data_IF_500197463551
#
_entry.id   IF_500197463551
#
_cell.length_a   1.000
_cell.length_b   1.000
_cell.length_c   1.000
_cell.angle_alpha   90.00
_cell.angle_beta   90.00
_cell.angle_gamma   90.00
#
_symmetry.space_group_name_H-M   'P 1'
#
loop_
_entity.id
_entity.type
_entity.pdbx_description
1 polymer ?
#
# COMPACT_ATOMS: atom_id res chain seq x y z
N UNK A 1 40.47 -6.48 -7.46
CA UNK A 1 39.05 -6.39 -6.88
C UNK A 1 39.38 -6.55 -5.21
N UNK A 2 40.02 -6.25 -4.26
CA UNK A 2 40.12 -6.87 -3.24
C UNK A 2 39.04 -7.33 -2.31
N UNK A 3 39.30 -8.69 -2.19
CA UNK A 3 38.59 -9.50 -1.19
C UNK A 3 38.46 -8.75 0.16
N UNK A 4 37.53 -7.51 0.64
CA UNK A 4 37.49 -7.35 2.23
C UNK A 4 36.44 -8.66 2.77
N UNK A 5 37.52 -8.76 3.91
CA UNK A 5 36.77 -9.86 4.92
C UNK A 5 36.18 -9.26 5.86
N UNK A 6 34.95 -10.03 6.78
CA UNK A 6 34.20 -9.20 7.84
C UNK A 6 35.47 -10.35 8.53
N UNK A 7 35.35 -9.43 9.50
CA UNK A 7 36.50 -9.94 10.91
C UNK A 7 35.50 -10.88 11.43
N UNK A 8 35.75 -12.25 12.10
CA UNK A 8 35.01 -13.42 12.75
C UNK A 8 33.88 -12.91 13.63
N UNK A 9 34.65 -12.13 14.79
CA UNK A 9 33.46 -11.24 15.49
C UNK A 9 32.63 -10.51 14.83
N UNK A 10 32.63 -9.84 13.71
CA UNK A 10 31.43 -8.95 13.79
C UNK A 10 30.56 -10.18 13.03
N UNK A 11 31.10 -11.09 12.09
CA UNK A 11 30.33 -12.07 11.75
C UNK A 11 29.26 -12.64 12.56
N UNK A 12 29.90 -13.06 13.86
CA UNK A 12 29.24 -13.79 14.93
C UNK A 12 28.24 -13.23 15.68
N UNK A 13 28.85 -11.67 15.67
CA UNK A 13 27.33 -10.26 16.21
C UNK A 13 26.25 -10.54 15.32
N UNK A 14 26.59 -10.34 14.48
CA UNK A 14 25.15 -10.33 13.01
C UNK A 14 24.68 -11.67 13.37
N UNK A 15 25.40 -13.15 13.13
CA UNK A 15 24.49 -14.34 13.30
C UNK A 15 23.46 -14.12 14.48
N UNK A 16 24.08 -13.95 15.72
CA UNK A 16 24.00 -14.13 17.20
C UNK A 16 22.64 -12.90 16.99
N UNK A 17 22.52 -11.59 16.69
CA UNK A 17 21.77 -10.59 17.18
C UNK A 17 20.31 -11.20 16.06
N UNK A 18 20.80 -11.84 14.48
CA UNK A 18 19.71 -12.25 13.61
C UNK A 18 19.09 -13.33 13.99
N UNK A 19 19.61 -14.44 14.98
CA UNK A 19 19.10 -15.92 15.34
C UNK A 19 18.02 -15.04 17.06
N UNK A 20 18.37 -14.20 16.88
CA UNK A 20 17.81 -13.64 18.46
C UNK A 20 16.66 -13.16 18.57
N UNK A 21 15.83 -13.59 19.58
CA UNK A 21 14.29 -12.68 20.31
C UNK A 21 13.87 -11.76 19.26
N UNK A 22 14.79 -10.35 19.81
CA UNK A 22 14.68 -9.08 19.40
C UNK A 22 15.02 -8.99 17.83
N UNK A 23 15.32 -9.74 16.97
CA UNK A 23 15.66 -9.66 15.37
C UNK A 23 13.98 -8.97 14.68
N UNK A 24 14.26 -8.09 14.26
CA UNK A 24 13.51 -7.34 13.36
C UNK A 24 13.69 -7.68 12.04
N UNK A 25 14.72 -7.08 11.12
CA UNK A 25 15.32 -7.20 9.66
C UNK A 25 16.95 -6.95 9.60
N UNK A 26 17.53 -7.85 8.78
CA UNK A 26 18.60 -7.75 7.79
C UNK A 26 18.13 -7.12 6.52
N UNK A 27 19.14 -6.16 5.87
CA UNK A 27 19.27 -5.72 4.87
C UNK A 27 20.77 -5.59 4.05
N UNK A 28 20.89 -6.21 3.29
CA UNK A 28 22.20 -6.07 2.45
C UNK A 28 21.87 -5.58 1.43
N UNK A 29 22.55 -4.47 0.92
CA UNK A 29 22.71 -3.97 -0.66
C UNK A 29 24.26 -4.42 -0.99
N UNK A 30 24.08 -4.86 -2.57
CA UNK A 30 25.48 -5.76 -3.37
C UNK A 30 25.45 -5.50 -4.52
N UNK A 31 26.47 -4.74 -4.67
CA UNK A 31 26.84 -4.54 -6.35
C UNK A 31 27.39 -5.90 -6.79
N UNK A 32 27.06 -5.90 -8.27
CA UNK A 32 27.63 -6.84 -9.32
C UNK A 32 27.27 -6.60 -10.37
N UNK A 33 28.18 -6.30 -10.99
CA UNK A 33 29.01 -6.07 -12.75
C UNK A 33 28.19 -4.48 -13.35
N UNK A 34 27.93 -3.55 -12.14
CA UNK A 34 27.20 -2.28 -12.37
C UNK A 34 25.81 -2.42 -11.62
N UNK A 35 25.09 -3.30 -11.75
CA UNK A 35 24.10 -3.93 -11.35
C UNK A 35 23.53 -3.60 -9.52
N UNK A 36 22.67 -3.23 -8.90
CA UNK A 36 22.04 -3.16 -7.45
C UNK A 36 21.23 -4.25 -7.10
N UNK A 37 22.08 -5.47 -6.00
CA UNK A 37 20.73 -6.05 -6.15
C UNK A 37 20.70 -6.01 -4.33
N UNK A 38 19.28 -5.95 -3.79
CA UNK A 38 18.90 -5.92 -2.19
C UNK A 38 18.48 -7.18 -1.73
N UNK A 39 19.11 -7.87 -0.57
CA UNK A 39 18.78 -9.03 -0.09
C UNK A 39 18.44 -8.70 1.26
N UNK A 40 16.98 -9.07 1.64
CA UNK A 40 16.45 -8.67 2.61
C UNK A 40 16.35 -9.98 3.81
N UNK A 41 16.53 -9.63 4.96
CA UNK A 41 16.28 -11.07 5.59
C UNK A 41 15.07 -10.68 7.23
N UNK A 42 13.85 -11.41 7.38
CA UNK A 42 12.81 -10.72 8.45
C UNK A 42 12.64 -11.93 8.89
N UNK A 43 12.09 -11.89 10.60
CA UNK A 43 11.39 -13.22 10.98
C UNK A 43 9.98 -13.13 10.18
N UNK A 44 9.25 -14.34 10.19
CA UNK A 44 7.85 -14.61 9.60
C UNK A 44 7.12 -15.74 10.63
N UNK A 45 5.95 -16.06 10.52
CA UNK A 45 5.19 -17.05 11.40
C UNK A 45 4.78 -17.90 10.41
N UNK A 46 4.93 -19.21 10.11
CA UNK A 46 3.68 -19.54 9.14
C UNK A 46 3.86 -20.91 10.34
N UNK A 47 2.15 -20.93 10.14
CA UNK A 47 1.58 -22.35 10.64
C UNK A 47 1.97 -22.25 12.19
N UNK A 48 2.05 -20.89 12.63
CA UNK A 48 2.40 -20.84 14.40
C UNK A 48 4.10 -21.49 14.39
N UNK A 49 4.93 -21.44 13.48
CA UNK A 49 6.36 -21.29 14.00
C UNK A 49 6.64 -20.36 12.87
N UNK A 50 7.70 -19.67 14.12
CA UNK A 50 8.66 -18.60 14.12
C UNK A 50 9.70 -19.10 12.96
N UNK A 51 9.87 -19.06 11.10
CA UNK A 51 10.77 -18.71 10.53
C UNK A 51 11.24 -17.90 9.77
N UNK A 52 12.16 -17.66 8.86
CA UNK A 52 12.76 -16.55 8.18
C UNK A 52 12.74 -16.50 7.19
N UNK A 53 12.15 -15.23 6.18
CA UNK A 53 11.91 -14.94 5.17
C UNK A 53 12.67 -14.23 4.14
N UNK A 54 13.79 -14.72 3.35
CA UNK A 54 14.76 -14.00 2.78
C UNK A 54 14.00 -14.04 1.22
N UNK A 55 14.30 -12.12 0.89
CA UNK A 55 13.88 -11.75 -0.20
C UNK A 55 14.87 -11.13 -0.82
N UNK A 56 15.31 -11.18 -1.92
CA UNK A 56 15.99 -11.16 -2.92
C UNK A 56 15.67 -10.47 -4.27
N UNK A 57 16.06 -9.03 -4.28
CA UNK A 57 15.09 -8.27 -5.72
C UNK A 57 16.73 -7.87 -6.35
N UNK A 58 16.24 -8.13 -7.87
CA UNK A 58 17.12 -7.79 -8.89
C UNK A 58 16.26 -6.87 -9.90
N UNK A 59 16.12 -5.84 -9.76
CA UNK A 59 15.72 -4.91 -10.41
C UNK A 59 13.97 -4.95 -10.35
N UNK A 60 13.53 -5.86 -11.42
CA UNK A 60 11.88 -6.01 -11.36
C UNK A 60 11.77 -7.70 -10.77
N UNK A 61 12.36 -8.18 -10.51
CA UNK A 61 12.77 -9.70 -10.13
C UNK A 61 12.53 -10.15 -8.71
N UNK A 62 11.68 -10.58 -8.27
CA UNK A 62 12.23 -10.75 -6.54
C UNK A 62 12.05 -12.46 -6.49
N UNK A 63 13.01 -12.68 -5.70
CA UNK A 63 12.95 -14.22 -5.21
C UNK A 63 12.56 -13.82 -3.89
N UNK A 64 11.85 -14.97 -2.99
CA UNK A 64 11.36 -14.98 -1.67
C UNK A 64 11.75 -16.79 -1.51
N UNK A 65 12.76 -16.88 -0.54
CA UNK A 65 12.92 -18.35 0.48
C UNK A 65 12.65 -18.07 1.73
N UNK A 66 12.10 -19.39 2.38
CA UNK A 66 11.85 -19.32 3.82
C UNK A 66 12.69 -20.49 4.45
N UNK A 67 13.18 -20.06 5.30
CA UNK A 67 13.99 -21.33 6.38
C UNK A 67 13.25 -21.12 7.63
N UNK A 68 13.85 -22.42 8.09
CA UNK A 68 13.34 -22.96 9.39
C UNK A 68 15.04 -21.96 10.25
N UNK A 69 14.74 -22.17 11.65
CA UNK A 69 15.94 -21.39 12.22
C UNK A 69 16.94 -22.34 12.09
N UNK A 70 17.01 -23.14 11.82
CA UNK A 70 18.17 -24.04 11.60
C UNK A 70 18.77 -23.25 10.43
N UNK A 71 18.16 -23.48 9.51
CA UNK A 71 18.07 -23.05 7.78
C UNK A 71 18.98 -20.64 7.71
N UNK A 72 18.02 -20.92 8.83
CA UNK A 72 18.55 -19.46 9.04
C UNK A 72 19.76 -18.96 9.59
N UNK A 73 20.63 -19.73 9.91
CA UNK A 73 21.96 -20.21 10.24
C UNK A 73 22.49 -20.17 9.17
N UNK A 74 22.46 -21.08 8.20
CA UNK A 74 23.38 -20.85 6.74
C UNK A 74 22.60 -19.68 5.84
N UNK A 75 21.34 -19.14 5.80
CA UNK A 75 21.08 -18.10 5.12
C UNK A 75 21.64 -16.86 5.33
N UNK A 76 22.15 -16.99 6.90
CA UNK A 76 22.75 -15.75 7.26
C UNK A 76 24.26 -15.94 6.74
N UNK A 77 25.14 -16.33 7.05
CA UNK A 77 26.33 -16.84 6.11
C UNK A 77 26.43 -16.63 4.92
N UNK A 78 25.57 -16.93 4.03
CA UNK A 78 25.47 -17.18 2.67
C UNK A 78 25.20 -15.28 2.35
N UNK A 79 24.68 -14.26 3.19
CA UNK A 79 24.20 -13.46 2.52
C UNK A 79 25.43 -12.75 3.63
N UNK A 80 26.01 -12.84 4.75
CA UNK A 80 27.41 -12.44 4.99
C UNK A 80 28.26 -12.74 3.34
N UNK A 81 28.86 -13.58 3.36
CA UNK A 81 29.79 -14.05 2.16
C UNK A 81 28.84 -13.80 0.91
N UNK A 82 28.19 -13.06 0.48
CA UNK A 82 27.76 -12.54 -0.75
C UNK A 82 29.23 -11.77 -1.21
N UNK A 83 29.91 -11.62 -2.21
CA UNK A 83 30.43 -11.01 -3.18
C UNK A 83 29.96 -9.85 -3.44
N UNK A 84 30.61 -8.29 -3.46
CA UNK A 84 30.08 -6.97 -3.99
C UNK A 84 29.12 -6.74 -2.31
N UNK A 85 29.34 -6.78 -1.58
CA UNK A 85 28.29 -6.64 -0.35
C UNK A 85 28.79 -5.20 -0.52
N UNK A 86 28.16 -4.19 -0.39
CA UNK A 86 28.40 -2.88 0.32
C UNK A 86 27.92 -2.57 1.43
N UNK A 87 26.66 -2.65 1.46
CA UNK A 87 26.56 -2.02 3.32
C UNK A 87 25.36 -3.11 3.52
N UNK A 88 25.14 -3.34 4.98
CA UNK A 88 24.32 -4.11 5.79
C UNK A 88 23.83 -3.50 7.16
N UNK A 89 22.49 -3.57 6.81
CA UNK A 89 21.69 -2.95 8.36
C UNK A 89 21.14 -3.91 8.81
N UNK A 90 21.42 -4.24 9.97
CA UNK A 90 20.80 -4.85 10.98
C UNK A 90 19.94 -3.96 12.15
N UNK A 91 18.98 -4.46 11.84
CA UNK A 91 17.62 -3.53 12.98
C UNK A 91 16.86 -4.97 14.28
N UNK A 92 17.33 -4.37 15.22
CA UNK A 92 16.61 -5.18 16.69
C UNK A 92 16.15 -4.48 17.34
N UNK A 93 15.39 -5.19 18.00
CA UNK A 93 14.72 -4.40 19.57
C UNK A 93 15.47 -3.28 20.11
N UNK A 94 16.96 -3.96 20.26
CA UNK A 94 17.61 -3.50 21.36
C UNK A 94 18.76 -2.35 20.90
N UNK A 95 18.88 -2.37 19.77
CA UNK A 95 19.92 -1.47 18.97
C UNK A 95 20.39 -2.09 17.23
N UNK A 96 20.79 -1.20 16.57
CA UNK A 96 20.53 -1.55 14.67
C UNK A 96 22.45 -1.61 15.15
N UNK A 97 22.92 -2.36 13.85
CA UNK A 97 24.11 -2.29 13.54
C UNK A 97 24.53 -2.32 11.83
N UNK A 98 24.87 -1.17 11.57
CA UNK A 98 25.38 -0.47 10.14
C UNK A 98 26.88 -0.93 10.28
N UNK A 99 26.95 -1.72 8.75
CA UNK A 99 28.34 -2.15 8.55
C UNK A 99 28.49 -1.47 6.94
N UNK A 100 29.17 -0.82 6.38
CA UNK A 100 29.63 -0.32 5.35
C UNK A 100 30.69 -0.30 4.51
N UNK A 101 31.29 -0.86 3.52
CA UNK A 101 32.16 -0.82 3.19
C UNK A 101 32.52 -0.12 2.42
N UNK A 102 33.98 0.55 2.51
CA UNK A 102 34.79 1.74 1.25
C UNK A 102 34.49 1.45 0.42
N UNK A 103 35.07 2.32 -1.05
CA UNK A 103 35.61 1.82 -2.17
C UNK A 103 36.65 1.28 -1.85
N UNK A 104 37.75 1.42 -1.12
CA UNK A 104 39.03 0.93 -0.63
C UNK A 104 39.03 -0.37 0.00
N UNK A 105 38.08 -0.90 0.85
CA UNK A 105 37.75 -1.91 1.44
C UNK A 105 38.10 -1.76 2.51
N UNK A 106 37.85 -0.48 2.96
CA UNK A 106 37.58 -0.68 4.83
C UNK A 106 36.12 -0.56 5.12
N UNK A 107 36.29 -1.76 6.25
CA UNK A 107 34.70 -1.77 7.06
C UNK A 107 34.58 -0.63 8.13
N UNK A 108 33.34 -0.25 7.79
CA UNK A 108 32.82 1.20 8.97
C UNK A 108 31.72 0.45 9.78
N UNK A 109 31.82 0.04 11.29
CA UNK A 109 30.45 -0.36 11.91
C UNK A 109 30.27 0.78 12.74
N UNK A 110 29.02 1.10 13.02
CA UNK A 110 28.29 1.95 13.45
C UNK A 110 27.23 1.17 14.39
N UNK A 111 27.17 1.10 15.73
CA UNK A 111 26.19 0.77 16.64
C UNK A 111 25.38 1.90 16.76
N UNK A 112 24.01 2.13 16.66
CA UNK A 112 23.30 2.58 17.43
C UNK A 112 22.40 2.17 18.98
N UNK A 113 22.30 3.07 19.65
CA UNK A 113 21.03 2.63 21.23
C UNK A 113 19.66 2.09 20.27
N UNK A 114 19.13 1.68 20.78
CA UNK A 114 18.07 0.92 20.04
C UNK A 114 16.56 1.81 20.61
N UNK A 115 15.63 2.73 20.06
CA UNK A 115 14.57 3.08 20.37
C UNK A 115 13.76 1.59 20.84
N UNK A 116 13.48 1.37 21.84
CA UNK A 116 12.28 0.03 22.33
C UNK A 116 11.38 -0.04 21.05
N UNK A 117 11.78 -0.89 20.61
CA UNK A 117 11.08 -1.34 19.30
C UNK A 117 10.48 -2.94 19.61
N UNK A 118 9.24 -2.76 19.71
CA UNK A 118 8.54 -4.48 19.53
C UNK A 118 8.97 -5.20 18.11
N UNK A 119 9.39 -6.04 18.95
CA UNK A 119 10.23 -7.35 17.86
C UNK A 119 9.03 -8.24 17.43
N UNK A 120 7.67 -7.31 17.01
CA UNK A 120 6.40 -8.01 16.62
C UNK A 120 7.36 -8.66 15.18
N UNK A 121 7.04 -10.11 15.36
CA UNK A 121 7.17 -11.25 14.50
C UNK A 121 5.58 -11.00 13.52
N UNK A 122 5.69 -10.56 12.32
CA UNK A 122 4.20 -10.72 11.32
C UNK A 122 3.93 -11.79 11.21
N UNK A 123 2.72 -12.59 11.41
CA UNK A 123 2.24 -13.60 10.73
C UNK A 123 2.57 -13.89 9.04
N UNK A 124 2.85 -14.86 8.26
CA UNK A 124 3.48 -14.50 6.97
C UNK A 124 2.07 -14.29 6.48
N UNK A 125 1.12 -15.48 6.57
CA UNK A 125 -0.08 -15.33 6.49
C UNK A 125 -0.57 -14.36 7.03
N UNK A 126 -0.45 -12.79 6.95
CA UNK A 126 -1.42 -10.87 6.89
C UNK A 126 -2.48 -12.01 6.24
N UNK A 127 -3.31 -12.34 6.97
CA UNK A 127 -4.52 -11.90 6.03
C UNK A 127 -4.73 -10.67 6.19
N UNK A 128 -4.72 -9.94 5.29
CA UNK A 128 -4.88 -8.88 4.45
C UNK A 128 -6.09 -8.35 4.89
N UNK A 129 -5.66 -6.95 5.94
CA UNK A 129 -6.89 -6.67 6.33
C UNK A 129 -7.64 -6.25 4.86
N UNK A 130 -7.97 -6.66 3.78
CA UNK A 130 -8.39 -5.87 2.83
C UNK A 130 -9.41 -5.67 2.79
N UNK A 131 -10.20 -3.83 2.61
CA UNK A 131 -11.47 -3.57 2.56
C UNK A 131 -12.28 -4.50 1.77
N UNK A 132 -11.65 -4.88 0.61
CA UNK A 132 -12.70 -6.11 -0.09
C UNK A 132 -13.61 -7.27 0.31
N UNK A 133 -12.03 -7.62 1.76
CA UNK A 133 -12.51 -8.75 2.39
C UNK A 133 -13.38 -8.59 3.72
N UNK A 134 -13.80 -7.62 3.70
CA UNK A 134 -14.78 -7.36 5.18
C UNK A 134 -16.22 -7.12 4.55
N UNK A 135 -16.80 -7.23 3.39
CA UNK A 135 -18.04 -7.50 2.60
C UNK A 135 -18.02 -8.24 1.88
N UNK A 136 -19.15 -8.66 1.43
CA UNK A 136 -19.46 -9.40 0.31
C UNK A 136 -18.97 -8.43 -0.79
N UNK A 137 -18.03 -8.91 -1.47
CA UNK A 137 -18.17 -8.22 -2.46
C UNK A 137 -17.86 -9.00 -3.70
N UNK A 138 -18.14 -10.46 -4.23
CA UNK A 138 -18.45 -10.89 -5.06
C UNK A 138 -18.99 -11.06 -6.43
N UNK A 139 -20.46 -10.02 -6.06
CA UNK A 139 -20.98 -9.45 -6.83
C UNK A 139 -20.50 -8.57 -7.47
N UNK A 140 -19.67 -7.52 -7.00
CA UNK A 140 -18.91 -6.42 -7.53
C UNK A 140 -17.50 -6.60 -8.37
N UNK A 141 -16.87 -7.53 -7.74
CA UNK A 141 -15.64 -8.25 -8.50
C UNK A 141 -15.82 -9.07 -9.63
N UNK A 142 -16.81 -9.83 -10.02
CA UNK A 142 -17.50 -10.17 -10.95
C UNK A 142 -18.12 -9.04 -12.39
N UNK A 143 -18.79 -8.30 -11.92
CA UNK A 143 -19.19 -7.17 -12.43
C UNK A 143 -18.14 -6.20 -13.04
N UNK A 144 -17.26 -5.94 -12.25
CA UNK A 144 -15.63 -5.26 -12.67
C UNK A 144 -15.19 -5.74 -13.49
N UNK A 145 -14.92 -7.72 -13.61
CA UNK A 145 -14.40 -8.67 -14.55
C UNK A 145 -13.21 -8.56 -13.32
N UNK A 146 -12.78 -8.19 -12.12
CA UNK A 146 -11.91 -8.64 -11.69
C UNK A 146 -11.98 -10.75 -10.91
N UNK A 147 -12.75 -10.71 -11.19
CA UNK A 147 -12.87 -12.13 -10.78
C UNK A 147 -13.58 -12.91 -12.05
N UNK A 148 -13.30 -14.11 -11.67
CA UNK A 148 -13.72 -15.53 -13.05
C UNK A 148 -15.06 -15.50 -12.21
N UNK A 149 -15.63 -16.49 -13.23
CA UNK A 149 -16.86 -17.27 -12.93
C UNK A 149 -17.23 -17.48 -11.09
N UNK A 150 -15.76 -18.21 -11.23
CA UNK A 150 -15.95 -19.18 -9.52
C UNK A 150 -15.62 -18.00 -8.58
N UNK A 151 -15.42 -17.04 -8.51
CA UNK A 151 -15.05 -15.98 -8.12
C UNK A 151 -13.50 -15.53 -7.60
N UNK A 152 -12.79 -16.09 -8.24
CA UNK A 152 -11.36 -16.48 -8.10
C UNK A 152 -10.94 -14.98 -8.94
N UNK A 153 -9.59 -14.37 -8.36
CA UNK A 153 -9.44 -13.15 -8.88
C UNK A 153 -8.22 -13.35 -10.00
N UNK A 154 -8.94 -12.97 -10.91
CA UNK A 154 -7.95 -13.11 -12.43
C UNK A 154 -6.46 -12.74 -12.39
N UNK A 155 -5.53 -13.76 -12.52
CA UNK A 155 -3.96 -12.91 -12.39
C UNK A 155 -3.66 -11.84 -12.91
N UNK A 156 -4.32 -11.74 -14.24
CA UNK A 156 -4.38 -10.31 -15.03
C UNK A 156 -4.77 -9.09 -14.41
N UNK A 157 -5.64 -9.14 -13.31
CA UNK A 157 -6.62 -8.33 -12.69
C UNK A 157 -5.92 -8.00 -11.25
N UNK A 158 -5.26 -8.87 -10.94
CA UNK A 158 -4.34 -8.78 -9.73
C UNK A 158 -3.99 -7.68 -9.33
N UNK A 159 -2.74 -6.59 -10.07
CA UNK A 159 -2.73 -5.41 -10.09
C UNK A 159 -3.74 -4.64 -9.39
N UNK A 160 -5.50 -4.55 -10.54
CA UNK A 160 -6.06 -3.55 -10.29
C UNK A 160 -6.98 -4.18 -9.11
N UNK A 161 -6.94 -5.42 -8.61
CA UNK A 161 -7.29 -5.72 -7.56
C UNK A 161 -7.03 -5.01 -6.06
N UNK A 162 -5.56 -5.21 -6.39
CA UNK A 162 -4.64 -4.67 -4.86
C UNK A 162 -4.88 -3.19 -5.04
N UNK A 163 -4.70 -2.25 -6.16
CA UNK A 163 -4.97 -0.95 -6.59
C UNK A 163 -6.13 -0.03 -5.41
N UNK A 164 -7.80 -1.05 -6.02
CA UNK A 164 -8.46 -1.13 -5.28
C UNK A 164 -8.58 -0.96 -3.65
N UNK A 165 -8.13 -2.53 -2.87
CA UNK A 165 -8.08 -2.44 -1.82
C UNK A 165 -6.97 -1.22 -1.16
N UNK A 166 -5.80 -0.48 -1.61
CA UNK A 166 -5.55 0.36 -1.42
C UNK A 166 -5.80 1.51 -1.07
N UNK A 167 -6.58 2.16 -2.34
CA UNK A 167 -7.51 2.97 -1.97
C UNK A 167 -8.72 3.36 -1.16
N UNK A 168 -8.99 2.21 -1.02
CA UNK A 168 -10.38 1.60 0.11
C UNK A 168 -9.93 1.72 1.57
N UNK A 169 -8.53 1.91 1.72
CA UNK A 169 -7.95 1.98 3.02
C UNK A 169 -7.21 3.16 3.04
N UNK A 170 -7.00 4.09 1.99
CA UNK A 170 -6.79 5.41 2.22
C UNK A 170 -8.33 6.50 2.53
N UNK A 171 -9.03 5.96 1.95
CA UNK A 171 -10.83 6.50 2.44
C UNK A 171 -10.86 6.37 3.67
N UNK A 172 -11.22 5.14 4.23
CA UNK A 172 -11.00 4.69 5.41
C UNK A 172 -10.34 5.64 7.18
N UNK A 173 -9.03 6.14 6.51
CA UNK A 173 -8.28 6.38 7.19
C UNK A 173 -8.35 8.20 6.92
N UNK A 174 -9.19 8.94 6.14
CA UNK A 174 -9.56 10.19 6.22
C UNK A 174 -11.36 10.60 6.09
N UNK A 175 -11.90 9.17 6.09
CA UNK A 175 -13.40 9.55 6.27
C UNK A 175 -13.27 9.23 8.02
N UNK A 176 -13.02 8.37 8.69
CA UNK A 176 -12.49 8.21 10.00
C UNK A 176 -12.71 9.37 11.11
N UNK A 177 -11.72 10.57 10.25
CA UNK A 177 -12.10 11.26 11.48
C UNK A 177 -13.31 12.85 11.66
N UNK A 178 -14.03 12.61 10.19
CA UNK A 178 -14.33 13.24 9.41
C UNK A 178 -15.98 12.90 10.75
N UNK A 179 -16.27 12.06 11.94
CA UNK A 179 -17.01 11.86 12.80
C UNK A 179 -18.62 11.94 12.35
N UNK A 180 -18.71 11.89 11.03
CA UNK A 180 -20.29 11.94 10.83
C UNK A 180 -21.30 10.59 11.49
N UNK A 181 -22.33 10.49 12.12
CA UNK A 181 -23.10 9.74 12.19
C UNK A 181 -23.38 8.88 11.12
N UNK A 182 -23.47 7.60 11.21
CA UNK A 182 -23.85 6.74 10.45
C UNK A 182 -25.12 6.56 9.41
N UNK A 183 -26.17 6.92 10.16
CA UNK A 183 -27.79 7.50 10.13
C UNK A 183 -27.64 8.70 8.62
N UNK A 184 -26.76 9.31 8.99
CA UNK A 184 -26.82 10.86 7.81
C UNK A 184 -26.51 10.36 6.64
N UNK A 185 -26.75 10.81 5.25
CA UNK A 185 -26.38 11.01 4.27
C UNK A 185 -24.91 11.46 3.93
N UNK A 186 -24.22 10.64 3.33
CA UNK A 186 -22.64 10.73 3.01
C UNK A 186 -22.81 10.90 1.29
N UNK A 187 -22.08 11.82 1.11
CA UNK A 187 -22.40 11.84 -0.45
C UNK A 187 -20.85 11.96 -0.17
N UNK A 188 -20.23 11.52 -1.55
CA UNK A 188 -19.26 11.78 -1.91
C UNK A 188 -18.83 11.60 -3.36
N UNK A 189 -18.19 12.48 -4.57
CA UNK A 189 -17.63 12.44 -5.45
C UNK A 189 -16.33 11.69 -6.27
N UNK A 190 -16.42 11.35 -7.10
CA UNK A 190 -15.49 10.55 -7.70
C UNK A 190 -15.12 11.29 -9.61
N UNK A 191 -14.22 12.45 -9.32
CA UNK A 191 -13.77 12.67 -10.64
C UNK A 191 -12.84 12.23 -11.32
N UNK A 192 -12.95 11.87 -12.57
CA UNK A 192 -12.47 11.43 -13.60
C UNK A 192 -12.88 9.69 -13.38
N UNK A 193 -14.01 9.82 -12.75
CA UNK A 193 -14.59 8.24 -12.71
C UNK A 193 -13.93 6.83 -13.19
N UNK A 194 -13.72 7.41 -14.35
CA UNK A 194 -13.13 5.98 -15.75
C UNK A 194 -14.47 4.67 -15.91
N UNK A 195 -13.72 3.73 -15.82
CA UNK A 195 -14.58 2.39 -15.92
C UNK A 195 -15.19 2.51 -14.67
N UNK A 196 -15.60 3.26 -13.89
CA UNK A 196 -15.98 3.30 -12.41
C UNK A 196 -15.88 1.91 -11.41
N UNK A 197 -14.71 1.22 -11.55
CA UNK A 197 -14.14 0.46 -10.50
C UNK A 197 -14.17 1.19 -8.89
N UNK A 198 -13.28 1.90 -9.05
CA UNK A 198 -13.18 2.55 -7.76
C UNK A 198 -14.42 3.44 -6.84
N UNK A 199 -15.28 4.12 -8.06
CA UNK A 199 -16.54 4.70 -7.64
C UNK A 199 -17.46 3.61 -6.90
N UNK A 200 -17.75 2.38 -7.66
CA UNK A 200 -18.68 1.26 -7.18
C UNK A 200 -18.09 0.81 -5.71
N UNK A 201 -16.55 0.57 -6.13
CA UNK A 201 -16.38 0.34 -4.06
C UNK A 201 -16.22 0.89 -3.34
N UNK A 202 -16.05 2.44 -3.34
CA UNK A 202 -16.59 3.24 -2.31
C UNK A 202 -17.67 2.94 -2.11
N UNK A 203 -19.20 2.85 -2.76
CA UNK A 203 -19.96 2.92 -2.61
C UNK A 203 -20.26 1.94 -1.48
N UNK A 204 -19.84 0.65 -2.34
CA UNK A 204 -20.15 -0.50 -0.92
C UNK A 204 -19.04 -0.34 0.27
N UNK A 205 -18.10 -0.02 0.44
CA UNK A 205 -17.07 0.47 1.52
C UNK A 205 -17.90 0.91 2.35
N UNK A 206 -18.48 2.69 1.62
CA UNK A 206 -18.98 3.12 2.61
C UNK A 206 -19.98 2.84 3.19
N UNK A 207 -20.91 1.83 2.74
CA UNK A 207 -21.77 0.98 3.20
C UNK A 207 -21.69 0.54 4.66
N UNK A 208 -20.85 -0.64 3.50
CA UNK A 208 -20.79 -2.26 4.13
C UNK A 208 -20.05 -2.39 5.60
N UNK A 209 -18.83 -1.29 5.38
CA UNK A 209 -17.15 -1.04 6.01
C UNK A 209 -17.36 -0.09 7.20
N UNK A 210 -17.87 1.27 6.49
CA UNK A 210 -17.92 2.40 7.47
C UNK A 210 -19.34 2.86 8.36
N UNK A 211 -20.41 1.91 7.54
CA UNK A 211 -22.02 1.82 8.14
C UNK A 211 -22.59 2.84 7.59
N UNK A 212 -22.27 3.50 6.45
CA UNK A 212 -23.07 5.36 5.89
C UNK A 212 -24.42 4.41 5.07
N UNK A 213 -25.11 3.97 5.76
CA UNK A 213 -26.82 3.36 5.00
C UNK A 213 -26.94 3.86 3.81
N UNK A 214 -27.10 5.42 3.96
CA UNK A 214 -27.78 5.86 2.97
C UNK A 214 -26.61 7.05 2.05
N UNK A 215 -25.09 6.30 1.93
CA UNK A 215 -24.34 6.58 1.12
C UNK A 215 -24.65 7.06 -0.44
N UNK A 216 -24.74 8.01 -0.80
CA UNK A 216 -24.39 8.22 -2.02
C UNK A 216 -23.01 8.81 -2.72
N UNK A 217 -22.96 8.18 -4.12
CA UNK A 217 -21.53 8.47 -4.74
C UNK A 217 -21.59 8.85 -6.43
N UNK A 218 -21.27 10.08 -6.67
CA UNK A 218 -21.88 10.04 -7.70
C UNK A 218 -20.21 10.15 -8.75
N UNK A 219 -19.89 9.48 -10.02
CA UNK A 219 -19.14 9.26 -10.94
C UNK A 219 -18.78 10.30 -11.98
N UNK A 220 -17.99 11.43 -11.82
CA UNK A 220 -17.81 12.04 -12.83
C UNK A 220 -16.57 12.32 -13.82
N UNK A 221 -16.83 12.27 -15.22
CA UNK A 221 -16.15 11.59 -16.29
C UNK A 221 -16.77 12.17 -17.81
N UNK A 222 -15.47 12.90 -18.39
CA UNK A 222 -16.30 13.83 -19.86
C UNK A 222 -16.29 12.49 -20.49
N UNK A 223 -16.26 11.64 -20.76
CA UNK A 223 -16.14 10.29 -21.87
C UNK A 223 -17.65 9.62 -21.78
N UNK A 224 -18.35 9.81 -22.68
CA UNK A 224 -19.72 9.57 -22.93
C UNK A 224 -20.04 7.95 -22.83
N UNK A 225 -18.67 7.29 -23.56
CA UNK A 225 -18.38 5.80 -23.59
C UNK A 225 -18.23 5.32 -22.31
N UNK A 226 -17.36 5.63 -21.35
CA UNK A 226 -17.15 4.86 -20.35
C UNK A 226 -18.36 5.27 -19.01
N UNK A 227 -19.19 6.29 -18.93
CA UNK A 227 -20.11 7.02 -18.07
C UNK A 227 -21.33 5.69 -18.45
N UNK A 228 -21.80 5.40 -20.06
CA UNK A 228 -22.88 4.33 -20.32
C UNK A 228 -22.06 3.14 -19.68
N UNK A 229 -20.85 2.85 -19.92
CA UNK A 229 -20.48 1.62 -19.20
C UNK A 229 -20.51 1.72 -17.56
N UNK A 230 -19.98 2.47 -17.16
CA UNK A 230 -20.34 2.80 -15.15
C UNK A 230 -22.04 2.81 -15.09
N UNK A 231 -22.96 3.18 -16.09
CA UNK A 231 -24.23 3.19 -15.64
C UNK A 231 -24.64 1.70 -15.51
N UNK A 232 -24.28 0.86 -16.95
CA UNK A 232 -24.77 -0.56 -16.63
C UNK A 232 -24.34 -1.45 -15.78
N UNK A 233 -22.53 -0.58 -15.41
CA UNK A 233 -22.36 -1.62 -13.79
C UNK A 233 -23.15 -1.27 -12.77
N UNK A 234 -23.78 -0.17 -12.70
CA UNK A 234 -24.81 0.36 -11.62
C UNK A 234 -26.28 -0.21 -11.59
N UNK A 235 -26.38 -0.70 -12.58
CA UNK A 235 -27.38 -1.32 -12.85
C UNK A 235 -27.55 -2.80 -12.88
N UNK A 236 -26.06 -3.01 -13.21
CA UNK A 236 -26.07 -5.20 -12.72
C UNK A 236 -25.99 -5.04 -11.30
N UNK A 237 -25.38 -3.81 -10.65
CA UNK A 237 -25.29 -4.16 -9.06
C UNK A 237 -26.14 -4.26 -8.62
N UNK A 238 -27.46 -3.72 -9.14
CA UNK A 238 -28.77 -3.01 -8.30
C UNK A 238 -28.42 -2.12 -6.38
N UNK A 239 -27.56 -1.04 -7.87
CA UNK A 239 -27.11 -0.30 -7.19
C UNK A 239 -27.62 1.38 -7.66
N UNK A 240 -28.18 1.40 -8.67
CA UNK A 240 -28.24 3.41 -9.65
C UNK A 240 -29.26 4.04 -9.38
N UNK A 241 -29.51 3.72 -8.12
CA UNK A 241 -30.26 4.81 -7.21
C UNK A 241 -29.92 5.10 -5.94
N UNK A 242 -28.51 4.94 -5.83
CA UNK A 242 -27.68 5.29 -4.98
C UNK A 242 -25.94 5.80 -5.94
N UNK A 243 -25.47 5.42 -6.63
CA UNK A 243 -24.05 5.48 -7.05
C UNK A 243 -24.86 6.04 -8.79
N UNK A 244 -25.02 7.59 -9.11
CA UNK A 244 -24.72 8.23 -9.92
C UNK A 244 -23.27 7.70 -11.31
N UNK A 245 -23.85 8.08 -11.97
CA UNK A 245 -22.94 8.62 -13.19
C UNK A 245 -22.87 9.94 -14.52
N UNK A 246 -22.32 11.26 -14.09
CA UNK A 246 -22.60 12.21 -14.77
C UNK A 246 -21.34 12.31 -15.94
N UNK A 247 -21.97 12.67 -17.33
CA UNK A 247 -21.10 13.17 -18.56
C UNK A 247 -21.36 14.41 -18.19
N UNK A 248 -20.13 14.98 -17.63
CA UNK A 248 -19.11 16.43 -17.56
C UNK A 248 -18.09 16.44 -17.11
N UNK A 249 -17.36 18.25 -17.62
CA UNK A 249 -15.98 18.35 -16.94
C UNK A 249 -16.02 18.62 -15.93
N UNK A 250 -15.22 18.29 -14.94
CA UNK A 250 -14.98 18.42 -13.26
C UNK A 250 -14.99 20.04 -13.16
N UNK A 251 -15.06 21.25 -13.76
CA UNK A 251 -15.35 22.80 -13.71
C UNK A 251 -17.03 23.16 -13.77
N UNK A 252 -17.66 21.89 -14.44
CA UNK A 252 -18.75 22.26 -14.77
C UNK A 252 -19.70 21.63 -13.87
N UNK A 253 -19.36 20.83 -13.02
CA UNK A 253 -20.12 20.02 -11.86
C UNK A 253 -20.28 20.32 -10.66
N UNK A 254 -21.48 20.65 -10.37
CA UNK A 254 -21.75 21.49 -9.49
C UNK A 254 -22.86 20.48 -7.93
N UNK A 255 -22.61 20.64 -6.88
CA UNK A 255 -23.65 19.85 -5.50
C UNK A 255 -23.83 21.03 -4.33
N UNK A 256 -24.39 20.91 -3.70
CA UNK A 256 -24.94 21.69 -2.78
C UNK A 256 -23.80 21.51 -1.61
N UNK A 257 -23.30 20.43 -1.18
CA UNK A 257 -22.68 19.82 -0.11
C UNK A 257 -22.03 18.18 -0.63
N UNK A 258 -20.45 18.07 -0.46
CA UNK A 258 -20.07 16.99 -0.40
C UNK A 258 -19.00 16.64 0.38
N UNK A 259 -18.84 15.38 0.80
CA UNK A 259 -18.76 14.63 2.04
C UNK A 259 -17.11 14.56 1.92
N UNK A 260 -16.98 13.73 0.70
CA UNK A 260 -15.76 13.42 0.29
C UNK A 260 -16.14 14.05 -1.30
N UNK A 261 -14.77 14.19 -1.50
CA UNK A 261 -13.93 14.39 -3.29
C UNK A 261 -12.84 13.35 -3.25
N UNK A 262 -13.33 12.64 -4.26
CA UNK A 262 -11.93 11.61 -4.96
C UNK A 262 -11.95 12.12 -6.55
N UNK A 263 -10.17 11.90 -6.43
CA UNK A 263 -9.50 11.96 -8.00
C UNK A 263 -8.49 11.47 -8.59
N UNK A 264 -8.26 10.47 -9.03
CA UNK A 264 -7.53 8.77 -9.11
C UNK A 264 -6.78 9.10 -10.28
N UNK A 265 -7.74 9.22 -11.35
CA UNK A 265 -6.87 9.15 -12.74
C UNK A 265 -7.00 10.24 -13.52
N UNK A 266 -6.88 11.48 -12.73
CA UNK A 266 -6.79 12.99 -13.29
C UNK A 266 -5.45 13.45 -14.06
N UNK A 267 -5.09 14.10 -14.63
CA UNK A 267 -3.71 14.23 -15.28
C UNK A 267 -3.85 15.59 -14.38
N UNK A 268 -2.23 15.99 -14.04
CA UNK A 268 -2.02 17.37 -13.71
C UNK A 268 -3.16 18.79 -13.23
N UNK A 269 -3.74 19.09 -14.28
CA UNK A 269 -4.43 20.02 -14.39
C UNK A 269 -5.95 19.83 -13.71
N UNK A 270 -6.20 18.64 -14.04
CA UNK A 270 -7.88 17.61 -13.43
C UNK A 270 -7.76 17.66 -11.98
N UNK A 271 -6.76 17.30 -11.53
CA UNK A 271 -6.12 17.35 -9.96
C UNK A 271 -6.42 18.57 -9.20
N UNK A 272 -5.34 19.49 -10.34
CA UNK A 272 -6.08 21.09 -9.74
C UNK A 272 -7.41 21.63 -9.11
N UNK A 273 -8.07 21.15 -10.56
CA UNK A 273 -9.92 21.46 -10.75
C UNK A 273 -10.60 20.85 -9.87
N UNK A 274 -10.46 19.08 -9.42
CA UNK A 274 -10.74 18.88 -8.35
C UNK A 274 -10.69 19.32 -7.07
N UNK A 275 -9.71 19.51 -6.80
CA UNK A 275 -8.75 20.09 -5.20
C UNK A 275 -10.04 21.18 -5.49
N UNK A 276 -9.80 22.17 -6.21
CA UNK A 276 -10.79 23.44 -6.01
C UNK A 276 -12.07 23.52 -5.73
N UNK A 277 -12.74 22.33 -6.93
CA UNK A 277 -14.08 21.80 -6.96
C UNK A 277 -14.25 21.35 -5.41
N UNK A 278 -13.71 20.50 -4.76
CA UNK A 278 -13.39 20.47 -3.42
C UNK A 278 -13.84 21.18 -2.39
N UNK A 279 -12.97 22.24 -2.51
CA UNK A 279 -12.67 23.43 -1.97
C UNK A 279 -13.83 24.37 -1.83
N UNK A 280 -14.38 24.55 -3.39
CA UNK A 280 -15.93 25.14 -3.80
C UNK A 280 -16.67 24.71 -2.95
N UNK A 281 -17.51 22.99 -2.93
CA UNK A 281 -18.30 22.60 -2.27
C UNK A 281 -18.20 22.18 -0.68
N UNK A 282 -17.15 23.10 -0.32
CA UNK A 282 -16.67 22.55 0.94
C UNK A 282 -16.93 21.18 1.23
N UNK A 283 -16.23 20.40 1.13
CA UNK A 283 -16.31 19.08 1.20
C UNK A 283 -16.06 18.93 2.89
N UNK A 284 -16.42 18.47 3.58
CA UNK A 284 -16.00 17.89 4.93
C UNK A 284 -14.47 17.41 5.18
N UNK A 285 -14.39 16.88 4.50
CA UNK A 285 -13.15 15.71 4.34
C UNK A 285 -12.33 15.97 3.25
N UNK A 286 -11.36 16.48 3.23
CA UNK A 286 -10.22 17.57 2.37
C UNK A 286 -10.22 16.38 1.08
N UNK A 287 -10.05 17.34 -0.17
CA UNK A 287 -10.34 16.50 -1.43
C UNK A 287 -8.86 15.39 -1.56
N UNK A 288 -9.41 13.93 -1.42
CA UNK A 288 -8.55 12.75 -1.94
C UNK A 288 -7.62 12.80 -2.91
N UNK A 289 -7.20 13.86 -3.01
CA UNK A 289 -5.85 13.81 -4.00
C UNK A 289 -5.14 12.52 -4.16
N UNK A 290 -5.02 11.55 -4.54
CA UNK A 290 -4.17 10.21 -4.58
C UNK A 290 -3.32 10.53 -6.08
N UNK A 291 -2.12 11.21 -6.13
CA UNK A 291 -1.35 11.28 -7.14
C UNK A 291 -0.22 9.96 -6.73
N UNK A 292 0.31 9.51 -5.76
CA UNK A 292 1.30 8.99 -5.16
C UNK A 292 1.26 7.19 -5.59
N UNK A 293 0.09 6.32 -5.42
CA UNK A 293 -0.10 5.15 -4.77
C UNK A 293 0.89 4.53 -5.96
N UNK A 294 0.58 4.69 -7.59
CA UNK A 294 0.82 3.92 -8.28
C UNK A 294 1.83 3.82 -9.56
N UNK A 295 2.88 4.94 -8.97
CA UNK A 295 4.39 4.71 -9.66
C UNK A 295 5.04 3.88 -8.86
N UNK A 296 5.21 3.13 -8.17
CA UNK A 296 5.94 2.36 -7.60
C UNK A 296 7.11 2.89 -7.14
N UNK A 297 7.28 4.10 -6.76
CA UNK A 297 8.20 4.81 -5.82
C UNK A 297 7.75 5.16 -4.32
N UNK A 298 7.92 4.53 -3.26
CA UNK A 298 7.97 5.05 -2.28
C UNK A 298 8.68 6.53 -1.91
N UNK A 299 7.86 7.12 -2.38
CA UNK A 299 7.59 8.49 -1.67
C UNK A 299 6.91 8.77 -0.74
N UNK A 300 7.40 8.89 0.47
CA UNK A 300 6.37 9.48 1.86
C UNK A 300 5.18 10.32 1.46
N UNK A 301 3.81 10.26 1.15
CA UNK A 301 3.45 11.40 1.35
C UNK A 301 3.50 12.34 1.91
N UNK A 302 4.19 13.40 1.18
CA UNK A 302 4.48 15.01 1.84
C UNK A 302 3.26 15.86 1.19
N UNK A 303 2.17 15.21 1.66
CA UNK A 303 0.93 16.66 1.93
C UNK A 303 0.85 16.35 3.42
N UNK A 304 1.37 17.57 4.68
CA UNK A 304 0.30 17.96 5.28
C UNK A 304 -0.73 18.81 5.05
N UNK A 305 -2.05 17.75 5.56
CA UNK A 305 -3.15 18.31 5.26
C UNK A 305 -3.37 19.67 6.17
N UNK A 306 -4.08 20.62 5.99
CA UNK A 306 -4.19 21.97 6.88
C UNK A 306 -5.27 20.87 8.22
N UNK A 307 -5.07 20.68 9.01
CA UNK A 307 -5.73 20.67 10.15
C UNK A 307 -7.34 21.17 10.07
N UNK A 308 -8.56 20.94 10.27
CA UNK A 308 -9.88 21.39 10.01
C UNK A 308 -9.64 22.37 11.50
N UNK A 309 -9.65 23.69 10.89
CA UNK A 309 -10.04 24.63 12.33
C UNK A 309 -11.33 24.91 12.86
N UNK A 310 -11.12 24.10 13.82
CA UNK A 310 -12.81 24.22 14.80
C UNK A 310 -12.47 26.12 15.01
N UNK A 311 -13.57 27.19 14.26
CA UNK A 311 -13.99 27.81 14.76
C UNK A 311 -15.51 28.03 15.47
#
# INVERSE_FOLDING_TARGET
>A
MEKYELEDSLKEEIRSRTLGEGFIKLVQSVRRGGERFRISLRPVEIGGVRKYQAEMSEGRDVQVKNFDANGAAEGVEEIIAQKGARELHLITATGDLHVRVTKKGHVLVSRSAGIEREATVKPHDRVKNLPLAQFDSAAYLKAAGLADGDGRIRASMRGKYDQVNEFLKVVGEVVAPCAKAPSTVFTAVDFGCGKAYLTVALYFYLVHVLGYSEAKVVGVDRRADVIESARKMAEKLDVADRVEFIEADIGAYNAESVDLVVSLHACDTATDESIAKGVEMQSLCDCLSVLGIFRGERSSPQYSLPLCGIS
#
